data_IF_352647264164
#
_entry.id   IF_352647264164
#
_cell.length_a   1.000
_cell.length_b   1.000
_cell.length_c   1.000
_cell.angle_alpha   90.00
_cell.angle_beta   90.00
_cell.angle_gamma   90.00
#
_symmetry.space_group_name_H-M   'P 1'
#
loop_
_entity.id
_entity.type
_entity.pdbx_description
1 polymer ?
#
# COMPACT_ATOMS: atom_id res chain seq x y z
N UNK A 1 10.85 1.30 -35.05
CA UNK A 1 11.56 1.70 -34.64
C UNK A 1 10.91 0.75 -33.17
N UNK A 2 12.22 -0.15 -33.16
CA UNK A 2 11.07 -1.02 -31.72
C UNK A 2 11.73 0.02 -30.77
N UNK A 3 11.01 0.38 -29.60
CA UNK A 3 11.24 0.92 -28.43
C UNK A 3 12.47 0.75 -27.28
N UNK A 4 13.01 1.62 -27.11
CA UNK A 4 14.05 1.00 -25.96
C UNK A 4 13.15 0.09 -24.83
N UNK A 5 13.88 -1.22 -24.19
CA UNK A 5 13.66 -1.88 -23.16
C UNK A 5 12.99 -0.71 -22.08
N UNK A 6 12.16 -0.62 -21.70
CA UNK A 6 11.75 0.21 -20.66
C UNK A 6 12.56 0.02 -19.19
N UNK A 7 12.94 0.72 -18.50
CA UNK A 7 13.74 0.54 -17.27
C UNK A 7 12.62 1.86 -16.26
N UNK A 8 12.33 1.20 -15.09
CA UNK A 8 12.12 2.46 -13.93
C UNK A 8 12.87 3.07 -13.32
N UNK A 9 12.62 4.18 -13.09
CA UNK A 9 13.53 5.41 -12.63
C UNK A 9 14.19 4.81 -11.30
N UNK A 10 15.09 5.27 -10.91
CA UNK A 10 15.40 4.94 -9.81
C UNK A 10 14.82 5.75 -8.48
N UNK A 11 14.59 5.00 -7.69
CA UNK A 11 13.93 4.98 -6.28
C UNK A 11 14.30 4.84 -4.87
N UNK A 12 14.50 5.14 -3.63
CA UNK A 12 13.74 3.88 -2.61
C UNK A 12 12.26 3.96 -2.20
N UNK A 13 12.77 2.85 -1.14
CA UNK A 13 10.83 2.90 -0.18
C UNK A 13 9.52 2.31 -1.01
N UNK A 14 9.70 2.01 -2.58
CA UNK A 14 8.45 1.46 -3.32
C UNK A 14 8.16 0.29 -2.36
N UNK A 15 6.98 0.34 -2.58
CA UNK A 15 6.10 -1.08 -2.82
C UNK A 15 6.39 -1.67 -3.68
N UNK A 16 6.60 -3.17 -3.83
CA UNK A 16 6.29 -4.24 -4.49
C UNK A 16 5.55 -5.39 -4.51
N UNK A 17 4.47 -5.85 -4.94
CA UNK A 17 3.56 -6.96 -4.64
C UNK A 17 4.07 -8.21 -6.11
N UNK A 18 3.63 -9.36 -6.37
CA UNK A 18 3.35 -10.43 -7.17
C UNK A 18 1.69 -10.64 -7.62
N UNK A 19 1.31 -10.65 -8.50
CA UNK A 19 0.18 -11.26 -9.28
C UNK A 19 0.40 -11.57 -10.23
N UNK A 20 -0.18 -13.61 -10.55
CA UNK A 20 0.20 -14.25 -11.43
C UNK A 20 1.74 -13.85 -12.31
N UNK A 21 1.78 -13.57 -13.01
CA UNK A 21 3.50 -13.75 -13.71
C UNK A 21 4.21 -12.18 -13.28
N UNK A 22 3.61 -11.46 -12.93
CA UNK A 22 3.93 -10.33 -12.81
C UNK A 22 3.95 -9.24 -11.14
N UNK A 23 5.17 -8.80 -11.30
CA UNK A 23 5.44 -8.01 -10.41
C UNK A 23 4.83 -6.34 -10.26
N UNK A 24 4.04 -5.88 -9.47
CA UNK A 24 3.31 -4.62 -10.00
C UNK A 24 4.16 -3.79 -8.60
N UNK A 25 5.17 -2.72 -9.19
CA UNK A 25 5.65 -1.47 -8.47
C UNK A 25 4.95 -0.35 -8.14
N UNK A 26 4.72 0.54 -6.86
CA UNK A 26 4.23 1.48 -6.66
C UNK A 26 4.66 2.50 -5.94
N UNK A 27 5.10 4.05 -6.12
CA UNK A 27 5.37 4.71 -5.64
C UNK A 27 6.66 4.57 -5.45
N UNK A 28 7.52 4.96 -4.17
CA UNK A 28 9.03 5.41 -3.92
C UNK A 28 8.84 6.90 -3.76
N UNK A 29 10.34 6.89 -3.15
CA UNK A 29 11.04 8.11 -3.30
C UNK A 29 12.48 8.29 -4.45
N UNK A 30 11.87 9.74 -5.29
CA UNK A 30 13.28 9.32 -6.47
C UNK A 30 12.92 10.91 -7.60
N UNK A 31 13.92 11.35 -7.86
CA UNK A 31 13.89 11.64 -9.27
C UNK A 31 12.96 11.64 -10.44
N UNK A 32 12.02 12.11 -10.87
CA UNK A 32 11.05 11.50 -11.99
C UNK A 32 9.99 10.34 -12.50
N UNK A 33 10.27 10.00 -10.24
CA UNK A 33 8.79 8.96 -10.17
C UNK A 33 7.67 10.06 -10.72
N UNK A 34 7.06 8.91 -11.48
CA UNK A 34 5.79 9.49 -11.96
C UNK A 34 4.73 8.27 -10.97
N UNK A 35 3.71 9.22 -10.61
CA UNK A 35 2.88 8.68 -9.64
C UNK A 35 1.64 8.59 -10.33
N UNK A 36 1.21 8.52 -11.55
CA UNK A 36 0.06 8.42 -12.75
C UNK A 36 0.27 6.97 -13.02
N UNK A 37 1.32 6.12 -13.16
CA UNK A 37 1.42 4.72 -13.78
C UNK A 37 1.51 3.82 -12.92
N UNK A 38 1.48 2.46 -13.09
CA UNK A 38 2.28 1.00 -12.13
C UNK A 38 2.95 0.82 -13.28
N UNK A 39 4.48 0.56 -12.55
CA UNK A 39 5.44 -0.09 -12.98
C UNK A 39 5.02 -1.35 -12.79
N UNK A 40 5.23 -2.05 -14.12
CA UNK A 40 4.84 -4.07 -14.18
C UNK A 40 6.20 -4.44 -14.79
N UNK A 41 6.27 -5.47 -13.96
CA UNK A 41 7.69 -6.70 -14.56
C UNK A 41 6.59 -7.67 -14.82
N UNK A 42 7.33 -8.51 -15.99
CA UNK A 42 6.85 -9.85 -16.22
C UNK A 42 8.18 -10.42 -15.97
N UNK A 43 7.54 -11.75 -15.20
CA UNK A 43 9.06 -12.56 -14.67
C UNK A 43 9.47 -13.43 -15.52
N UNK A 44 8.64 -14.14 -16.71
CA UNK A 44 9.17 -14.75 -17.50
C UNK A 44 9.97 -14.32 -18.44
N UNK A 45 10.10 -13.27 -19.00
CA UNK A 45 10.43 -12.08 -19.85
C UNK A 45 11.72 -11.07 -19.00
N UNK A 46 11.25 -10.67 -18.29
CA UNK A 46 12.30 -9.68 -17.45
C UNK A 46 11.76 -7.86 -17.98
N UNK A 47 11.47 -8.21 -18.30
CA UNK A 47 10.40 -6.90 -19.02
C UNK A 47 10.00 -6.13 -18.11
N UNK A 48 10.36 -4.49 -18.23
CA UNK A 48 9.12 -3.35 -18.14
C UNK A 48 8.36 -2.73 -18.51
N UNK A 49 7.33 -2.67 -18.08
CA UNK A 49 6.05 -1.81 -18.82
C UNK A 49 5.60 -0.93 -17.68
N UNK A 50 4.88 0.36 -18.05
CA UNK A 50 5.08 1.36 -17.52
C UNK A 50 2.85 1.21 -17.78
N UNK A 51 2.35 1.02 -16.78
CA UNK A 51 0.62 1.07 -17.20
C UNK A 51 -0.36 2.38 -16.88
N UNK A 52 -1.05 3.07 -17.10
CA UNK A 52 -1.69 4.45 -16.87
C UNK A 52 -2.79 3.71 -15.71
N UNK A 53 -2.98 4.74 -14.90
CA UNK A 53 -3.78 4.02 -13.89
C UNK A 53 -5.38 4.88 -13.75
N UNK A 54 -6.11 4.75 -13.42
CA UNK A 54 -6.84 5.60 -13.07
C UNK A 54 -7.97 5.22 -11.72
N UNK A 55 -8.76 6.20 -11.42
CA UNK A 55 -9.58 6.25 -9.89
C UNK A 55 -8.54 7.05 -9.07
N UNK A 56 -8.79 6.83 -7.72
CA UNK A 56 -8.70 7.55 -6.62
C UNK A 56 -7.22 6.84 -6.07
N UNK A 57 -5.99 6.59 -6.94
CA UNK A 57 -4.68 6.51 -5.96
C UNK A 57 -4.55 7.31 -5.05
N UNK A 58 -3.48 6.19 -4.05
CA UNK A 58 -2.90 7.10 -2.62
C UNK A 58 -2.10 8.30 -2.94
N UNK A 59 -2.33 8.84 -2.37
CA UNK A 59 -1.40 9.99 -1.77
C UNK A 59 -0.50 10.30 -1.26
N UNK A 60 0.10 9.14 -0.67
CA UNK A 60 1.53 9.17 -0.51
C UNK A 60 2.30 9.06 -1.37
N UNK A 61 3.78 9.24 -1.27
CA UNK A 61 4.88 8.62 -2.31
C UNK A 61 5.77 7.46 -2.23
N UNK A 62 5.54 7.11 -0.68
CA UNK A 62 6.44 6.37 -0.28
C UNK A 62 6.09 5.37 1.18
N UNK A 63 6.84 4.23 1.11
CA UNK A 63 6.55 3.22 2.48
C UNK A 63 5.32 2.83 2.74
N UNK A 64 4.43 2.75 1.67
CA UNK A 64 3.34 1.44 1.74
C UNK A 64 3.49 0.52 2.09
N UNK A 65 2.25 -0.13 2.96
CA UNK A 65 2.52 -1.92 2.91
C UNK A 65 1.56 -2.35 2.29
N UNK A 66 2.00 -3.14 1.16
CA UNK A 66 1.16 -4.06 -0.09
C UNK A 66 1.10 -5.28 0.27
N UNK A 67 -0.36 -5.94 -0.36
CA UNK A 67 -0.54 -7.04 -0.13
C UNK A 67 -1.64 -7.69 -1.22
N UNK A 68 -1.06 -9.08 -2.17
CA UNK A 68 -2.38 -8.90 -3.19
C UNK A 68 -3.15 -10.32 -2.20
N UNK A 69 -4.62 -10.17 -3.26
CA UNK A 69 -5.62 -11.47 -2.71
C UNK A 69 -5.97 -11.66 -4.41
N UNK A 70 -5.61 -12.88 -5.03
CA UNK A 70 -6.97 -12.90 -6.28
C UNK A 70 -6.02 -11.66 -7.39
N UNK A 71 -6.88 -10.49 -7.74
CA UNK A 71 -6.39 -9.37 -8.69
C UNK A 71 -6.66 -8.44 -7.93
N UNK A 72 -6.69 -8.28 -7.09
CA UNK A 72 -6.54 -6.82 -6.30
C UNK A 72 -5.69 -6.59 -5.64
N UNK A 73 -4.56 -5.60 -5.20
CA UNK A 73 -3.31 -5.11 -4.79
C UNK A 73 -4.21 -4.40 -3.83
N UNK A 74 -3.74 -4.64 -2.28
CA UNK A 74 -3.87 -3.40 -0.95
C UNK A 74 -2.54 -2.73 -1.03
N UNK A 75 -2.55 -1.52 -1.01
CA UNK A 75 -2.08 -0.42 -0.16
C UNK A 75 -2.51 0.08 0.80
N UNK A 76 -1.70 0.01 1.99
CA UNK A 76 -2.19 0.57 2.90
C UNK A 76 -1.00 1.40 3.34
N UNK A 77 -1.42 2.70 4.57
CA UNK A 77 -0.45 4.01 5.15
C UNK A 77 0.48 4.63 4.16
N UNK A 78 1.54 5.06 4.31
CA UNK A 78 2.38 5.16 3.43
C UNK A 78 2.78 6.93 3.98
N UNK A 79 3.83 7.56 3.29
CA UNK A 79 4.50 8.94 3.26
C UNK A 79 4.19 9.65 2.08
N UNK A 80 3.22 11.13 2.13
CA UNK A 80 3.75 11.92 1.25
C UNK A 80 3.95 13.04 2.11
N UNK A 81 3.06 14.26 2.05
CA UNK A 81 2.88 15.57 2.85
C UNK A 81 3.03 15.53 3.80
N UNK A 82 1.83 14.12 4.00
CA UNK A 82 1.82 13.84 5.62
C UNK A 82 1.71 12.27 5.70
N UNK A 83 1.46 12.08 6.65
CA UNK A 83 1.38 10.12 6.84
C UNK A 83 0.40 9.83 6.92
N UNK A 84 -0.33 8.65 6.02
CA UNK A 84 -1.60 8.17 5.82
C UNK A 84 -1.94 7.08 6.93
N UNK A 85 -3.45 6.92 7.04
CA UNK A 85 -3.84 5.48 7.54
C UNK A 85 -4.84 5.04 6.52
N UNK A 86 -4.75 5.38 5.14
CA UNK A 86 -5.86 5.04 4.13
C UNK A 86 -5.63 3.58 3.80
N UNK A 87 -5.98 2.90 3.34
CA UNK A 87 -6.61 1.56 2.63
C UNK A 87 -6.82 1.71 1.02
N UNK A 88 -5.89 1.65 0.20
CA UNK A 88 -6.42 1.69 -1.18
C UNK A 88 -6.07 0.47 -2.08
N UNK A 89 -7.23 -0.12 -3.03
CA UNK A 89 -7.03 -1.20 -3.90
C UNK A 89 -6.81 -1.36 -5.21
N UNK A 90 -6.39 -1.29 -5.82
CA UNK A 90 -5.77 -1.74 -7.11
C UNK A 90 -5.95 -2.90 -8.04
N UNK A 91 -7.02 -2.84 -8.86
CA UNK A 91 -7.20 -3.96 -9.83
C UNK A 91 -6.60 -4.12 -11.02
N UNK A 92 -6.25 -5.59 -10.75
CA UNK A 92 -4.94 -5.49 -12.40
C UNK A 92 -4.96 -5.64 -13.82
N UNK A 93 -6.57 -5.64 -13.48
CA UNK A 93 -7.38 -6.24 -15.01
C UNK A 93 -7.80 -4.70 -15.64
N UNK A 94 -8.59 -4.03 -14.64
CA UNK A 94 -9.03 -2.98 -14.73
C UNK A 94 -7.86 -1.44 -14.65
N UNK A 95 -6.89 -1.66 -14.07
CA UNK A 95 -5.83 -0.80 -13.45
C UNK A 95 -6.67 0.25 -13.40
N UNK A 96 -7.66 0.24 -11.96
CA UNK A 96 -8.11 1.06 -11.32
C UNK A 96 -8.09 1.39 -10.12
N UNK A 97 -7.75 2.25 -9.29
CA UNK A 97 -7.74 2.66 -7.94
C UNK A 97 -9.15 2.77 -7.42
N UNK A 98 -9.52 2.41 -6.32
CA UNK A 98 -10.55 2.17 -5.09
C UNK A 98 -9.79 2.88 -3.47
N UNK A 99 -10.71 4.11 -3.01
CA UNK A 99 -9.96 4.15 -1.61
C UNK A 99 -11.34 3.28 -1.20
N UNK A 100 -10.55 2.62 -0.11
CA UNK A 100 -11.60 1.68 0.76
C UNK A 100 -11.62 2.12 2.42
N UNK A 101 -12.61 3.19 2.30
CA UNK A 101 -12.39 3.72 3.44
C UNK A 101 -13.12 2.92 4.80
N UNK A 102 -11.88 3.49 5.74
CA UNK A 102 -11.68 2.23 6.80
C UNK A 102 -13.34 2.12 7.68
N UNK A 103 -13.80 0.67 7.82
CA UNK A 103 -15.15 0.63 8.22
C UNK A 103 -14.93 1.23 9.27
N UNK A 104 -16.29 2.24 9.31
CA UNK A 104 -16.36 2.99 10.86
C UNK A 104 -16.38 2.40 11.88
N UNK A 105 -15.63 2.28 12.74
CA UNK A 105 -15.07 2.02 14.17
C UNK A 105 -14.41 2.98 15.28
N UNK A 106 -14.30 2.97 16.33
CA UNK A 106 -13.54 3.39 17.32
C UNK A 106 -12.15 3.28 16.97
N UNK A 107 -11.64 2.40 16.52
CA UNK A 107 -10.38 1.89 16.26
C UNK A 107 -9.73 1.54 14.75
N UNK A 108 -9.94 3.04 14.18
CA UNK A 108 -9.13 3.52 12.94
C UNK A 108 -7.49 3.41 12.61
N UNK A 109 -7.04 3.20 12.26
CA UNK A 109 -5.43 2.68 12.68
C UNK A 109 -5.01 4.08 12.88
N UNK A 110 -4.14 4.11 13.21
CA UNK A 110 -3.18 5.41 13.36
C UNK A 110 -2.23 5.68 12.25
N UNK A 111 -2.53 6.83 11.71
CA UNK A 111 -0.90 7.29 10.21
C UNK A 111 0.17 6.86 10.34
N UNK A 112 0.42 5.52 9.30
CA UNK A 112 1.90 5.12 9.61
C UNK A 112 2.23 4.57 8.24
N UNK A 113 4.04 4.23 8.28
CA UNK A 113 4.73 4.12 6.98
C UNK A 113 5.02 2.24 7.64
N UNK A 114 5.57 1.78 6.48
CA UNK A 114 6.59 0.42 6.69
C UNK A 114 6.21 -0.50 7.83
N UNK A 115 4.94 -0.91 7.79
CA UNK A 115 4.02 -1.57 8.61
C UNK A 115 4.27 -2.87 8.06
N UNK A 116 4.16 -4.08 8.78
CA UNK A 116 4.08 -5.41 8.34
C UNK A 116 2.40 -5.54 7.68
N UNK A 117 1.96 -6.20 6.44
CA UNK A 117 0.52 -6.41 6.00
C UNK A 117 0.21 -7.94 5.48
N UNK A 118 -0.47 -8.79 6.29
CA UNK A 118 -0.26 -10.52 5.28
C UNK A 118 -2.11 -10.34 4.97
N UNK A 119 -2.36 -11.22 4.21
CA UNK A 119 -3.53 -11.48 4.40
C UNK A 119 -3.74 -12.65 4.96
N UNK A 120 -5.22 -12.98 5.68
CA UNK A 120 -5.17 -14.02 6.31
C UNK A 120 -7.15 -14.75 5.82
N UNK A 121 -7.31 -15.49 6.09
CA UNK A 121 -8.69 -16.08 5.94
C UNK A 121 -9.42 -16.78 7.18
N UNK A 122 -9.98 -15.77 7.51
CA UNK A 122 -11.10 -16.56 8.94
C UNK A 122 -12.33 -16.49 9.10
N UNK A 123 -13.05 -17.85 9.35
CA UNK A 123 -14.57 -17.79 9.23
C UNK A 123 -15.24 -17.53 7.37
N UNK A 124 -14.41 -17.99 7.07
CA UNK A 124 -15.12 -17.69 5.20
C UNK A 124 -14.77 -16.24 4.77
N UNK A 125 -14.41 -15.13 5.27
CA UNK A 125 -13.96 -14.15 5.45
C UNK A 125 -12.17 -13.51 4.84
N UNK A 126 -12.04 -13.27 3.92
CA UNK A 126 -10.83 -12.77 3.88
C UNK A 126 -10.15 -11.27 4.96
N UNK A 127 -9.17 -11.23 5.50
CA UNK A 127 -8.82 -10.15 6.42
C UNK A 127 -7.18 -9.54 5.45
N UNK A 128 -7.67 -8.64 6.06
CA UNK A 128 -5.92 -8.09 6.16
C UNK A 128 -5.35 -7.56 7.30
N UNK A 129 -4.50 -8.53 8.07
CA UNK A 129 -3.86 -8.00 8.93
C UNK A 129 -2.73 -7.05 9.10
N UNK A 130 -2.42 -5.99 9.74
CA UNK A 130 -1.52 -4.95 9.75
C UNK A 130 -0.87 -4.64 10.97
N UNK A 131 0.67 -4.87 11.22
CA UNK A 131 1.59 -4.79 12.73
C UNK A 131 2.46 -3.64 12.43
N UNK A 132 2.10 -3.39 13.09
CA UNK A 132 3.85 -2.44 13.64
C UNK A 132 3.50 -1.07 12.79
N UNK A 133 4.70 -0.67 12.53
CA UNK A 133 4.84 0.26 11.43
C UNK A 133 5.35 1.53 12.29
N UNK A 134 5.87 3.15 11.56
CA UNK A 134 6.52 3.94 12.15
C UNK A 134 6.09 4.95 11.88
N UNK A 135 5.49 6.37 12.63
CA UNK A 135 4.65 7.26 12.69
C UNK A 135 5.68 8.23 12.22
N UNK A 136 5.00 9.43 12.01
CA UNK A 136 5.66 10.69 12.04
C UNK A 136 5.79 11.47 13.34
N UNK A 137 6.74 12.21 13.55
CA UNK A 137 7.23 12.62 14.90
C UNK A 137 6.76 14.06 15.11
N UNK A 138 6.00 14.52 13.97
CA UNK A 138 5.38 16.03 14.13
C UNK A 138 3.88 15.71 15.04
N UNK A 139 3.99 15.63 16.12
CA UNK A 139 2.65 15.87 16.91
C UNK A 139 1.62 16.48 16.28
N UNK A 140 0.14 15.59 16.77
CA UNK A 140 -1.24 15.76 16.34
C UNK A 140 -1.61 14.76 15.48
N UNK A 141 -1.16 13.62 15.85
CA UNK A 141 -1.59 11.74 15.04
C UNK A 141 -2.72 11.83 16.01
N UNK A 142 -4.14 12.22 15.11
CA UNK A 142 -5.75 11.98 15.74
C UNK A 142 -6.51 10.68 15.55
N UNK A 143 -5.13 10.14 16.01
CA UNK A 143 -6.31 8.65 16.15
C UNK A 143 -5.92 8.11 17.88
N UNK A 144 -7.11 7.49 18.21
CA UNK A 144 -6.68 6.82 20.18
C UNK A 144 -5.53 6.00 19.46
N UNK A 145 -4.68 5.91 20.46
CA UNK A 145 -3.48 5.07 20.70
C UNK A 145 -4.52 3.72 20.77
N UNK A 146 -4.35 2.25 20.47
CA UNK A 146 -4.77 0.56 20.42
C UNK A 146 -4.52 0.42 21.72
N UNK A 147 -5.60 0.40 22.82
CA UNK A 147 -5.18 -0.20 24.28
C UNK A 147 -4.22 -1.48 24.13
N UNK A 148 -3.15 -1.64 24.77
CA UNK A 148 -2.44 -2.36 24.87
C UNK A 148 -1.04 -2.43 23.64
N UNK A 149 -1.03 -1.48 22.70
CA UNK A 149 -0.08 -1.29 21.72
C UNK A 149 0.94 -0.30 22.81
N UNK A 150 2.61 -0.91 22.95
CA UNK A 150 3.70 -0.26 23.13
C UNK A 150 4.05 1.09 21.67
N UNK A 151 4.93 2.41 22.18
CA UNK A 151 4.73 3.15 21.26
C UNK A 151 6.39 3.65 21.86
N UNK A 152 7.31 3.77 21.10
CA UNK A 152 8.57 4.38 20.77
C UNK A 152 9.26 5.53 20.89
N UNK A 153 9.60 6.34 21.30
CA UNK A 153 10.37 7.66 21.60
C UNK A 153 10.34 8.23 19.80
N UNK A 154 10.96 6.88 18.86
CA UNK A 154 11.31 7.28 17.39
C UNK A 154 9.88 6.87 16.63
N UNK A 155 9.13 6.40 17.33
CA UNK A 155 7.82 6.27 16.79
C UNK A 155 7.28 4.73 15.80
N UNK A 156 7.73 4.09 16.57
CA UNK A 156 7.54 2.40 16.12
C UNK A 156 6.28 2.09 17.23
N UNK A 157 5.75 1.24 16.38
CA UNK A 157 4.54 0.75 17.35
C UNK A 157 4.48 -0.69 16.59
N UNK A 158 3.66 -1.62 17.69
CA UNK A 158 3.43 -2.83 17.64
C UNK A 158 1.60 -3.01 17.23
N UNK A 159 0.80 -1.64 17.20
CA UNK A 159 -0.34 -2.12 17.25
C UNK A 159 -0.54 -3.12 16.04
N UNK A 160 -1.86 -3.27 16.02
CA UNK A 160 -2.46 -4.54 15.06
C UNK A 160 -3.96 -4.59 14.50
N UNK A 161 -4.06 -4.01 13.25
CA UNK A 161 -5.30 -3.60 12.38
C UNK A 161 -5.47 -5.07 11.66
N UNK A 162 -7.01 -5.37 11.91
CA UNK A 162 -7.82 -6.50 10.84
C UNK A 162 -8.69 -5.63 10.06
N UNK A 163 -8.52 -5.91 8.83
CA UNK A 163 -9.33 -5.03 7.86
C UNK A 163 -9.49 -6.11 7.34
N UNK A 164 -11.11 -6.34 7.00
CA UNK A 164 -11.90 -7.29 6.82
C UNK A 164 -12.32 -6.74 5.32
N UNK A 165 -12.51 -7.51 4.35
CA UNK A 165 -12.39 -7.57 2.76
C UNK A 165 -13.10 -8.29 2.29
N UNK A 166 -14.59 -7.86 2.00
CA UNK A 166 -15.84 -7.50 1.94
C UNK A 166 -16.01 -8.47 0.08
N UNK A 167 -16.56 -9.73 0.23
CA UNK A 167 -16.15 -10.40 -1.23
C UNK A 167 -17.17 -9.57 -2.28
N UNK A 168 -17.64 -8.04 -2.02
CA UNK A 168 -18.64 -7.41 -3.39
C UNK A 168 -19.02 -5.92 -3.17
N UNK A 169 -17.46 -5.47 -3.35
CA UNK A 169 -18.20 -4.15 -3.62
C UNK A 169 -17.31 -3.63 -5.45
#
# INVERSE_FOLDING_TARGET
MASKNYQPVKRDSHSTVKVGDYLYMWGGYGSGVDYDVMEVYHLPTGAWDQKPTTGTPPQGSCGYSTVAIGKDIYYFGGSGSSYQNSLHCFNVDSLKWRELSPSSSDRDPMMKTYCGIVSANFDGDNYLVIIGGTRGYSSINTGPMQPDAQYSADGRCNEIHYYRISSGQ
#
